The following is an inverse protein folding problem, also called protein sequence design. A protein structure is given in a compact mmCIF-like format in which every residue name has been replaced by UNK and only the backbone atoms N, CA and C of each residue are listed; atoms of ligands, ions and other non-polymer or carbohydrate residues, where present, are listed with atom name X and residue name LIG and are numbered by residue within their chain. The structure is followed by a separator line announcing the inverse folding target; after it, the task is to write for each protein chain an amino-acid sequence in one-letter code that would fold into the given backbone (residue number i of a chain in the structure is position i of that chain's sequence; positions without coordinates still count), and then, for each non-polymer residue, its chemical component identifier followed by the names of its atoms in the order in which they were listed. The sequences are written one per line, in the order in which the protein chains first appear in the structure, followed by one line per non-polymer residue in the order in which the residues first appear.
data_IF_974471968104
#
_entry.id   IF_974471968104
#
_cell.length_a   1.000
_cell.length_b   1.000
_cell.length_c   1.000
_cell.angle_alpha   90.00
_cell.angle_beta   90.00
_cell.angle_gamma   90.00
#
_symmetry.space_group_name_H-M   'P 1'
#
loop_
_entity.id
_entity.type
_entity.pdbx_description
1 polymer ?
#
# COMPACT_ATOMS: atom_id res chain seq x y z
N UNK A 1 12.04 -37.79 39.72
CA UNK A 1 11.16 -37.76 38.66
C UNK A 1 11.91 -36.35 37.86
N UNK A 2 13.10 -36.37 36.82
CA UNK A 2 13.60 -35.14 36.27
C UNK A 2 13.05 -34.88 35.48
N UNK A 3 12.41 -33.31 35.32
CA UNK A 3 11.92 -32.67 34.15
C UNK A 3 13.10 -32.24 33.87
N UNK A 4 13.04 -32.85 32.33
CA UNK A 4 14.34 -32.78 31.53
C UNK A 4 13.96 -31.07 31.34
N UNK A 5 14.62 -30.46 31.29
CA UNK A 5 14.46 -28.88 30.72
C UNK A 5 14.41 -28.59 29.59
N UNK A 6 13.33 -28.22 28.96
CA UNK A 6 13.20 -28.50 27.67
C UNK A 6 13.63 -27.17 27.15
N UNK A 7 14.99 -27.07 26.07
CA UNK A 7 15.66 -26.01 25.77
C UNK A 7 14.43 -24.67 25.70
N UNK A 8 14.62 -23.61 25.50
CA UNK A 8 13.67 -22.23 25.15
C UNK A 8 13.57 -22.06 24.23
N UNK A 9 12.40 -22.09 23.40
CA UNK A 9 12.12 -21.47 22.20
C UNK A 9 13.46 -20.99 21.19
N UNK A 10 13.47 -19.55 22.23
CA UNK A 10 14.13 -18.72 21.28
C UNK A 10 16.06 -19.10 21.03
N UNK A 11 16.20 -20.27 21.74
CA UNK A 11 17.26 -21.04 21.89
C UNK A 11 17.27 -22.30 20.79
N UNK A 12 16.27 -22.76 20.95
CA UNK A 12 15.58 -23.64 19.42
C UNK A 12 15.80 -23.20 18.31
N UNK A 13 14.98 -21.85 18.55
CA UNK A 13 15.32 -21.00 16.60
C UNK A 13 16.44 -20.80 16.18
N UNK A 14 16.57 -20.35 17.13
CA UNK A 14 18.94 -19.62 16.80
C UNK A 14 19.46 -20.86 16.32
N UNK A 15 19.26 -21.88 16.96
CA UNK A 15 19.73 -23.32 17.29
C UNK A 15 19.97 -22.92 15.73
N UNK A 16 18.55 -23.79 15.16
CA UNK A 16 17.86 -24.24 13.61
C UNK A 16 18.59 -23.48 12.91
N UNK A 17 18.14 -22.39 12.70
CA UNK A 17 18.65 -21.01 11.94
C UNK A 17 19.71 -20.88 11.38
N UNK A 18 20.75 -21.28 12.24
CA UNK A 18 22.45 -20.53 12.07
C UNK A 18 22.89 -21.11 10.81
N UNK A 19 22.31 -22.01 10.25
CA UNK A 19 23.11 -22.13 8.82
C UNK A 19 22.63 -21.44 7.70
N UNK A 20 21.26 -21.22 7.59
CA UNK A 20 20.78 -20.04 6.77
C UNK A 20 21.05 -18.65 6.93
N UNK A 21 21.47 -18.38 8.33
CA UNK A 21 21.93 -16.98 8.60
C UNK A 21 23.61 -17.05 8.12
N UNK A 22 24.03 -17.85 8.19
CA UNK A 22 25.59 -17.84 7.50
C UNK A 22 25.59 -17.65 5.99
N UNK A 23 24.40 -18.60 5.22
CA UNK A 23 24.19 -18.24 3.99
C UNK A 23 23.76 -17.18 3.50
N UNK A 24 23.07 -16.04 4.39
CA UNK A 24 22.23 -14.61 3.67
C UNK A 24 23.38 -13.94 4.05
N UNK A 25 24.86 -14.18 5.40
CA UNK A 25 25.45 -13.11 5.55
C UNK A 25 26.81 -13.31 4.53
N UNK A 26 26.73 -14.42 3.79
CA UNK A 26 27.53 -14.79 2.53
C UNK A 26 27.31 -14.24 1.45
N UNK A 27 26.01 -13.79 0.97
CA UNK A 27 25.65 -13.24 -0.23
C UNK A 27 26.50 -12.00 -0.96
N UNK A 28 26.43 -11.82 -2.38
CA UNK A 28 27.16 -10.67 -2.79
C UNK A 28 26.52 -9.56 -2.68
N UNK A 29 25.02 -9.58 -2.23
CA UNK A 29 24.44 -8.13 -1.88
C UNK A 29 25.27 -7.93 -0.89
N UNK A 30 25.24 -8.88 0.44
CA UNK A 30 25.90 -8.23 1.86
C UNK A 30 27.17 -7.70 1.61
N UNK A 31 28.12 -8.66 1.16
CA UNK A 31 29.93 -8.51 0.86
C UNK A 31 29.96 -7.26 0.11
N UNK A 32 28.99 -6.50 -0.93
CA UNK A 32 28.58 -5.28 -1.82
C UNK A 32 28.39 -4.01 -1.03
N UNK A 33 27.59 -4.37 0.30
CA UNK A 33 26.95 -3.34 0.98
C UNK A 33 28.30 -3.37 2.19
N UNK A 34 28.97 -3.91 2.33
CA UNK A 34 30.22 -4.16 3.58
C UNK A 34 31.26 -3.04 2.70
N UNK A 35 31.56 -3.52 1.63
CA UNK A 35 32.52 -3.16 0.74
C UNK A 35 32.38 -1.01 -0.01
N UNK A 36 31.17 -0.86 -0.26
CA UNK A 36 30.71 0.04 -0.16
C UNK A 36 30.34 0.26 -1.76
N UNK A 37 30.19 -0.51 -2.49
CA UNK A 37 30.11 -1.00 -3.57
C UNK A 37 28.21 -1.63 -4.12
N UNK A 38 27.52 -1.77 -3.63
CA UNK A 38 26.16 -2.08 -3.24
C UNK A 38 25.56 -0.58 -4.24
N UNK A 39 25.13 -1.17 -5.46
CA UNK A 39 24.16 -0.33 -6.35
C UNK A 39 22.52 0.15 -5.64
N UNK A 40 22.57 1.39 -5.68
CA UNK A 40 21.18 2.12 -5.34
C UNK A 40 20.09 1.40 -5.83
N UNK A 41 19.82 0.93 -7.21
CA UNK A 41 18.73 0.04 -7.61
C UNK A 41 18.57 -1.35 -6.22
N UNK A 42 19.83 -2.13 -6.36
CA UNK A 42 19.63 -3.04 -4.90
C UNK A 42 19.27 -2.71 -3.82
N UNK A 43 19.19 -1.24 -3.36
CA UNK A 43 19.11 -0.72 -2.07
C UNK A 43 17.98 -0.38 -2.12
N UNK A 44 17.32 0.36 -3.02
CA UNK A 44 15.39 0.58 -2.99
C UNK A 44 14.54 -0.36 -3.46
N UNK A 45 15.12 -1.65 -4.36
CA UNK A 45 14.39 -2.91 -4.32
C UNK A 45 14.42 -3.80 -3.13
N UNK A 46 15.31 -3.74 -2.24
CA UNK A 46 15.56 -4.27 -0.89
C UNK A 46 14.29 -3.42 0.33
N UNK A 47 14.41 -2.03 0.22
CA UNK A 47 13.71 -1.37 1.10
C UNK A 47 12.19 -1.68 0.55
N UNK A 48 11.62 -1.83 -0.98
CA UNK A 48 10.69 -2.00 -1.43
C UNK A 48 10.41 -3.60 -1.13
N UNK A 49 10.74 -4.36 -1.45
CA UNK A 49 10.96 -5.62 -1.02
C UNK A 49 10.17 -5.91 0.85
N UNK A 50 10.94 -5.08 1.28
CA UNK A 50 10.78 -5.19 2.83
C UNK A 50 9.47 -4.70 3.41
N UNK A 51 9.46 -3.61 2.70
CA UNK A 51 8.05 -2.86 2.85
C UNK A 51 7.19 -3.59 2.99
N UNK A 52 6.91 -4.34 1.00
CA UNK A 52 5.48 -5.34 1.30
C UNK A 52 5.13 -6.59 2.09
N UNK A 53 6.74 -7.27 2.70
CA UNK A 53 6.76 -8.36 3.69
C UNK A 53 6.35 -8.02 5.08
N UNK A 54 7.07 -6.22 5.30
CA UNK A 54 6.07 -5.84 6.42
C UNK A 54 5.21 -5.32 6.87
N UNK A 55 4.38 -4.35 5.58
CA UNK A 55 3.28 -4.20 5.29
C UNK A 55 1.98 -5.47 5.86
N UNK A 56 2.54 -6.22 5.06
CA UNK A 56 1.66 -7.68 4.95
C UNK A 56 1.94 -7.91 6.47
N UNK A 57 2.83 -8.57 7.22
CA UNK A 57 2.88 -8.87 8.57
C UNK A 57 2.16 -8.05 9.16
N UNK A 58 2.14 -6.62 9.45
CA UNK A 58 1.52 -5.68 10.28
C UNK A 58 0.07 -5.51 10.27
N UNK A 59 -0.40 -5.58 9.34
CA UNK A 59 -1.84 -5.60 8.58
C UNK A 59 -2.49 -7.01 9.21
N UNK A 60 -1.82 -8.25 8.87
CA UNK A 60 -2.56 -9.40 9.10
C UNK A 60 -2.47 -9.58 10.77
N UNK A 61 -1.50 -9.50 11.25
CA UNK A 61 -1.46 -8.92 12.54
C UNK A 61 -2.73 -7.97 13.66
N UNK A 62 -2.77 -7.21 12.57
CA UNK A 62 -3.94 -6.54 13.31
C UNK A 62 -5.56 -7.02 13.02
N UNK A 63 -5.52 -7.71 12.09
CA UNK A 63 -6.81 -8.77 12.26
C UNK A 63 -6.82 -9.59 13.08
N UNK A 64 -5.88 -10.02 13.76
CA UNK A 64 -5.62 -11.25 14.48
C UNK A 64 -6.40 -11.05 15.90
N UNK A 65 -6.75 -11.81 17.05
CA UNK A 65 -7.26 -11.68 18.13
C UNK A 65 -6.53 -11.02 19.01
N UNK A 66 -6.75 -10.27 20.40
CA UNK A 66 -5.33 -9.61 21.34
C UNK A 66 -4.63 -10.39 21.63
N UNK A 67 -3.34 -10.66 21.68
CA UNK A 67 -2.22 -11.42 22.46
C UNK A 67 -0.73 -11.03 22.99
N UNK A 68 -0.59 -11.27 23.62
CA UNK A 68 0.52 -10.41 24.58
C UNK A 68 1.73 -10.21 23.12
N UNK A 69 1.78 -11.03 22.17
CA UNK A 69 3.20 -10.86 21.07
C UNK A 69 2.51 -9.97 20.21
N UNK A 70 1.43 -10.26 20.01
CA UNK A 70 0.83 -9.29 19.00
C UNK A 70 0.83 -7.83 19.49
N UNK A 71 0.12 -7.79 20.90
CA UNK A 71 0.10 -6.19 21.10
C UNK A 71 1.70 -5.37 21.64
N UNK A 72 2.71 -6.62 21.94
CA UNK A 72 3.75 -5.92 22.09
C UNK A 72 4.38 -5.43 20.71
N UNK A 73 4.50 -5.78 19.42
CA UNK A 73 4.57 -5.71 18.45
C UNK A 73 3.98 -4.93 17.88
N UNK A 74 2.58 -4.60 17.61
CA UNK A 74 1.90 -3.56 17.44
C UNK A 74 1.66 -2.53 18.16
N UNK A 75 2.73 -2.48 19.61
CA UNK A 75 2.84 -1.70 20.42
C UNK A 75 4.22 -0.91 20.00
N UNK A 76 4.71 -0.86 18.98
CA UNK A 76 6.45 -0.64 18.74
C UNK A 76 5.71 0.61 17.30
N UNK A 77 6.92 0.79 17.28
CA UNK A 77 7.46 2.12 16.00
C UNK A 77 6.82 0.95 14.58
N UNK A 78 6.17 1.42 13.76
CA UNK A 78 5.69 0.13 12.25
C UNK A 78 7.59 0.72 11.59
N UNK A 79 7.63 -0.55 11.63
CA UNK A 79 8.48 -0.94 10.60
C UNK A 79 8.25 -0.66 9.08
N UNK A 80 7.36 -0.95 8.60
CA UNK A 80 6.27 0.24 7.44
C UNK A 80 6.57 1.14 7.19
N UNK A 81 6.48 1.96 8.42
CA UNK A 81 6.42 3.58 8.52
C UNK A 81 8.06 3.75 8.28
N UNK A 82 8.99 3.25 8.88
CA UNK A 82 10.24 3.39 8.40
C UNK A 82 10.83 3.23 7.01
N UNK A 83 10.22 2.11 6.56
CA UNK A 83 10.50 1.95 5.12
C UNK A 83 9.84 2.91 4.33
N UNK A 84 8.51 3.39 4.48
CA UNK A 84 7.97 4.39 3.80
C UNK A 84 8.88 6.12 3.64
N UNK A 85 9.67 6.27 5.15
CA UNK A 85 9.90 7.44 4.84
C UNK A 85 11.42 7.62 4.33
N UNK A 86 12.28 5.87 4.23
CA UNK A 86 13.29 5.82 3.19
C UNK A 86 12.91 5.67 1.77
N UNK A 87 11.85 5.21 1.47
CA UNK A 87 11.36 4.96 0.63
C UNK A 87 10.95 6.32 -0.23
N UNK A 88 10.83 7.43 0.45
CA UNK A 88 9.85 8.52 0.06
C UNK A 88 11.53 9.31 -0.61
N UNK A 89 12.51 9.07 -0.02
CA UNK A 89 13.51 10.01 -0.31
C UNK A 89 14.39 9.58 -1.81
N UNK A 90 13.82 8.39 -1.84
CA UNK A 90 14.08 7.91 -3.47
C UNK A 90 12.68 8.20 -4.41
N UNK A 91 11.65 9.18 -4.30
CA UNK A 91 10.81 9.05 -5.18
C UNK A 91 11.12 10.14 -6.13
N UNK A 92 11.91 11.05 -6.11
CA UNK A 92 12.27 11.48 -7.75
C UNK A 92 13.12 10.77 -8.75
N UNK A 93 13.64 9.52 -8.31
CA UNK A 93 14.73 8.76 -8.80
C UNK A 93 14.04 7.98 -9.85
N UNK A 94 13.00 7.62 -9.74
CA UNK A 94 12.26 6.28 -10.77
C UNK A 94 13.04 5.66 -10.71
N UNK A 95 13.95 4.64 -9.88
CA UNK A 95 14.60 3.45 -9.79
C UNK A 95 13.92 2.04 -10.09
N UNK A 96 14.09 1.72 -11.27
CA UNK A 96 13.72 0.68 -11.59
C UNK A 96 13.07 -0.73 -10.66
N UNK A 97 12.43 -1.71 -10.74
CA UNK A 97 12.66 -2.76 -9.92
C UNK A 97 13.04 -3.89 -10.27
N UNK A 98 13.31 -4.59 -9.35
CA UNK A 98 13.75 -6.54 -10.17
C UNK A 98 12.38 -7.46 -10.03
N UNK A 99 12.10 -7.93 -11.35
CA UNK A 99 10.46 -8.86 -11.08
C UNK A 99 10.95 -9.85 -10.60
N UNK A 100 11.98 -10.36 -10.39
CA UNK A 100 12.53 -11.47 -9.63
C UNK A 100 12.41 -11.18 -8.05
N UNK A 101 12.92 -9.94 -7.31
CA UNK A 101 12.70 -9.63 -5.95
C UNK A 101 11.37 -9.43 -5.47
N UNK A 102 10.22 -8.62 -6.57
CA UNK A 102 8.93 -8.34 -6.52
C UNK A 102 7.83 -10.02 -6.29
N UNK A 103 8.55 -10.87 -7.30
CA UNK A 103 8.16 -11.86 -7.10
C UNK A 103 8.23 -12.86 -5.69
N UNK A 104 9.55 -13.02 -4.92
CA UNK A 104 9.86 -13.63 -4.14
C UNK A 104 9.50 -12.64 -2.67
N UNK A 105 9.11 -11.48 -2.99
CA UNK A 105 8.49 -10.51 -2.04
C UNK A 105 6.76 -10.76 -1.73
N UNK A 106 6.33 -10.59 -2.79
CA UNK A 106 5.14 -11.17 -2.79
C UNK A 106 4.32 -12.61 -2.31
N UNK A 107 5.18 -13.80 -2.61
CA UNK A 107 5.59 -14.94 -2.43
C UNK A 107 5.35 -15.20 -0.78
N UNK A 108 6.48 -14.26 0.09
CA UNK A 108 6.44 -14.29 1.44
C UNK A 108 5.35 -13.49 1.74
N UNK A 109 5.01 -12.57 1.64
CA UNK A 109 3.38 -11.77 1.65
C UNK A 109 2.18 -12.87 1.49
N UNK A 110 1.85 -14.03 0.33
CA UNK A 110 0.95 -14.86 0.33
C UNK A 110 1.06 -15.87 1.46
N UNK A 111 2.17 -15.86 1.88
CA UNK A 111 2.58 -17.58 2.79
C UNK A 111 2.08 -16.60 4.61
N UNK A 112 2.47 -15.25 4.31
CA UNK A 112 2.59 -14.44 5.43
C UNK A 112 0.30 -14.46 6.50
N UNK A 113 -0.20 -14.00 4.84
CA UNK A 113 -1.80 -13.84 4.62
C UNK A 113 -2.38 -15.47 5.00
N UNK A 114 -1.79 -17.02 4.19
CA UNK A 114 -2.14 -17.97 4.44
C UNK A 114 -2.12 -18.45 5.78
N UNK A 115 -0.75 -17.97 6.72
CA UNK A 115 -0.70 -18.46 7.99
C UNK A 115 -1.39 -17.65 9.17
N UNK A 116 -1.77 -16.76 8.70
CA UNK A 116 -3.12 -16.04 9.43
C UNK A 116 -4.45 -16.90 9.05
N UNK A 117 -4.79 -17.25 8.05
CA UNK A 117 -5.70 -18.04 8.14
C UNK A 117 -5.93 -19.56 8.67
N UNK A 118 -4.91 -19.88 8.07
CA UNK A 118 -4.75 -21.70 8.14
C UNK A 118 -4.15 -21.97 9.52
N UNK A 119 -3.54 -21.34 9.96
CA UNK A 119 -2.51 -21.41 11.33
C UNK A 119 -1.92 -20.23 12.37
N UNK A 120 -2.81 -19.14 12.37
CA UNK A 120 -2.11 -17.61 12.92
C UNK A 120 -0.76 -18.23 13.86
N UNK A 121 -0.84 -19.28 14.95
CA UNK A 121 0.39 -19.28 15.83
C UNK A 121 1.92 -19.23 14.55
N UNK A 122 1.78 -19.80 13.73
CA UNK A 122 2.80 -20.04 12.62
C UNK A 122 3.66 -18.63 12.20
N UNK A 123 2.61 -17.55 12.33
CA UNK A 123 3.42 -16.50 12.19
C UNK A 123 4.27 -15.96 13.38
N UNK A 124 4.49 -16.79 14.41
CA UNK A 124 5.69 -16.13 15.49
C UNK A 124 6.87 -16.83 14.88
N UNK A 125 7.03 -17.89 13.98
CA UNK A 125 8.34 -18.17 13.17
C UNK A 125 8.61 -16.97 11.98
N UNK A 126 7.70 -16.67 11.41
CA UNK A 126 7.60 -15.27 10.60
C UNK A 126 8.48 -13.98 11.49
N UNK A 127 7.84 -13.77 12.58
CA UNK A 127 8.19 -12.65 13.47
C UNK A 127 9.51 -12.49 13.91
N UNK A 128 9.82 -14.13 14.85
CA UNK A 128 11.32 -14.16 14.99
C UNK A 128 12.15 -14.22 14.04
N UNK A 129 12.44 -13.90 12.90
CA UNK A 129 13.29 -14.12 11.45
C UNK A 129 13.18 -12.42 11.40
N UNK A 130 11.82 -11.75 11.38
CA UNK A 130 11.30 -10.44 10.84
C UNK A 130 12.00 -9.17 12.08
N UNK A 131 11.94 -9.68 13.53
CA UNK A 131 12.46 -8.81 14.68
C UNK A 131 13.87 -9.18 14.76
N UNK A 132 14.70 -10.52 14.31
CA UNK A 132 15.80 -10.31 14.14
C UNK A 132 16.60 -9.74 12.98
N UNK A 133 15.94 -9.46 11.89
CA UNK A 133 16.56 -8.44 11.52
C UNK A 133 16.72 -6.79 11.44
N UNK A 134 16.14 -6.16 12.88
CA UNK A 134 16.51 -5.23 13.79
C UNK A 134 17.93 -5.08 14.32
N UNK A 135 18.46 -6.54 14.69
CA UNK A 135 19.83 -6.42 15.04
C UNK A 135 20.54 -6.30 13.67
N UNK A 136 20.46 -7.03 12.99
CA UNK A 136 21.40 -7.17 11.81
C UNK A 136 21.55 -5.60 10.72
N UNK A 137 20.58 -5.03 10.73
CA UNK A 137 19.87 -3.62 10.25
C UNK A 137 20.87 -2.43 11.21
N UNK A 138 21.13 -3.22 12.57
CA UNK A 138 21.57 -1.99 13.42
C UNK A 138 23.14 -2.40 12.76
N UNK A 139 23.82 -3.24 12.63
CA UNK A 139 24.94 -3.53 12.28
C UNK A 139 25.20 -2.77 11.32
N UNK A 140 24.57 -3.19 9.64
CA UNK A 140 25.28 -2.84 8.46
C UNK A 140 24.58 -0.85 8.35
N UNK A 141 23.86 -0.53 9.56
CA UNK A 141 23.68 1.28 9.39
C UNK A 141 24.65 1.73 9.02
N UNK A 142 25.51 1.72 9.55
CA UNK A 142 26.79 2.64 9.00
C UNK A 142 26.96 2.19 8.00
N UNK A 143 27.42 1.34 7.22
CA UNK A 143 27.27 0.42 5.86
C UNK A 143 26.50 1.56 4.41
N UNK A 144 25.33 1.44 4.90
CA UNK A 144 24.24 1.72 4.22
C UNK A 144 24.88 3.46 4.19
N UNK A 145 24.51 4.20 5.88
CA UNK A 145 25.19 5.57 5.60
C UNK A 145 26.64 6.12 4.76
N UNK A 146 27.18 4.85 5.11
CA UNK A 146 28.61 5.43 3.98
C UNK A 146 28.26 5.56 2.20
N UNK A 147 27.34 4.64 1.89
CA UNK A 147 27.25 4.63 0.21
C UNK A 147 25.61 5.39 0.29
N UNK A 148 25.13 5.80 1.14
CA UNK A 148 23.59 6.43 0.71
C UNK A 148 23.75 7.90 1.41
N UNK A 149 24.36 8.08 2.51
CA UNK A 149 23.99 9.31 3.64
C UNK A 149 24.06 10.00 2.73
N UNK A 150 24.55 10.79 1.69
CA UNK A 150 24.54 11.97 1.25
C UNK A 150 22.93 12.25 0.49
N UNK A 151 22.83 10.61 -0.22
CA UNK A 151 21.40 11.21 -0.88
C UNK A 151 19.83 10.96 0.64
N UNK A 152 20.63 10.52 1.17
CA UNK A 152 19.32 10.46 2.49
C UNK A 152 19.27 11.41 3.24
N UNK A 153 20.48 12.00 3.29
CA UNK A 153 20.73 13.29 3.96
C UNK A 153 20.90 12.82 5.47
N UNK A 154 21.70 11.67 5.61
CA UNK A 154 22.41 10.99 6.88
C UNK A 154 21.54 10.23 7.70
N UNK A 155 20.64 9.54 6.93
CA UNK A 155 19.49 8.93 7.35
C UNK A 155 18.82 7.56 7.11
N UNK A 156 18.71 6.71 7.59
CA UNK A 156 17.94 4.91 7.42
C UNK A 156 17.25 5.08 8.29
N UNK A 157 15.90 5.23 8.16
CA UNK A 157 15.19 4.77 9.26
C UNK A 157 15.01 3.23 9.55
N UNK A 158 14.76 2.28 8.31
CA UNK A 158 14.32 1.01 8.44
C UNK A 158 16.06 0.56 9.01
N UNK A 159 17.05 0.79 8.69
CA UNK A 159 18.14 0.25 9.25
C UNK A 159 18.67 0.58 10.61
N UNK A 160 18.36 1.83 11.02
CA UNK A 160 18.13 2.61 12.18
C UNK A 160 17.27 1.88 13.62
N UNK A 161 16.56 0.62 13.09
CA UNK A 161 15.60 0.04 13.65
C UNK A 161 14.82 1.02 14.54
N UNK A 162 14.91 0.34 15.49
CA UNK A 162 14.48 1.30 16.90
C UNK A 162 14.89 2.01 17.45
N UNK A 163 16.33 2.38 17.18
CA UNK A 163 17.36 3.63 17.87
C UNK A 163 17.91 2.75 18.95
N UNK A 164 17.95 3.49 20.09
CA UNK A 164 18.61 3.11 21.26
C UNK A 164 17.94 1.94 21.65
N UNK A 165 16.65 1.96 21.45
CA UNK A 165 15.41 1.24 21.97
C UNK A 165 15.97 -0.56 21.56
N UNK A 166 16.36 -0.84 20.17
CA UNK A 166 16.37 -1.68 19.78
C UNK A 166 16.89 -3.04 20.20
N UNK A 167 17.94 -3.54 21.42
CA UNK A 167 18.41 -4.15 22.05
C UNK A 167 17.49 -4.68 22.86
N UNK A 168 16.83 -3.66 23.67
CA UNK A 168 15.27 -3.98 24.99
C UNK A 168 14.51 -4.52 24.35
N UNK A 169 14.16 -3.61 22.97
CA UNK A 169 13.04 -4.50 22.77
C UNK A 169 13.25 -5.80 22.28
N UNK A 170 14.22 -6.17 21.54
CA UNK A 170 14.95 -7.69 20.89
C UNK A 170 14.43 -8.45 22.56
N UNK A 171 15.10 -8.43 23.28
CA UNK A 171 15.46 -8.72 24.93
C UNK A 171 13.48 -9.10 25.06
N UNK A 172 12.77 -8.47 25.44
CA UNK A 172 11.34 -8.00 25.77
C UNK A 172 10.77 -9.20 24.60
N UNK A 173 10.66 -9.20 23.34
CA UNK A 173 10.25 -9.96 22.37
C UNK A 173 10.82 -11.50 22.41
N UNK A 174 12.49 -11.36 22.79
CA UNK A 174 12.50 -13.36 23.42
C UNK A 174 11.76 -13.35 24.52
N UNK A 175 11.30 -12.62 25.83
CA UNK A 175 10.85 -13.01 26.99
C UNK A 175 9.75 -13.52 26.48
N UNK A 176 8.99 -12.64 25.72
CA UNK A 176 7.29 -13.01 25.48
C UNK A 176 7.61 -14.38 24.61
N UNK A 177 7.93 -14.65 23.89
CA UNK A 177 8.41 -15.98 23.21
C UNK A 177 8.77 -17.39 24.09
N UNK A 178 9.62 -16.90 24.64
CA UNK A 178 9.83 -18.20 25.59
C UNK A 178 8.67 -18.87 26.76
N UNK A 179 7.69 -17.38 27.07
CA UNK A 179 6.88 -17.41 27.83
C UNK A 179 5.76 -18.27 27.01
N UNK A 180 5.65 -18.43 25.73
CA UNK A 180 4.53 -19.11 25.28
C UNK A 180 4.41 -20.57 25.15
N UNK A 181 3.09 -21.04 25.97
CA UNK A 181 2.95 -22.27 26.05
C UNK A 181 3.17 -23.06 24.39
N UNK A 182 3.93 -23.35 23.97
CA UNK A 182 4.32 -23.97 22.98
C UNK A 182 5.15 -25.72 23.49
N UNK A 183 4.15 -26.17 22.68
CA UNK A 183 4.64 -27.38 22.51
C UNK A 183 6.20 -28.19 21.77
N UNK A 184 6.41 -29.09 21.67
CA UNK A 184 7.56 -29.70 20.74
C UNK A 184 7.15 -29.74 19.49
N UNK A 185 5.78 -30.24 18.82
CA UNK A 185 5.66 -30.42 17.77
C UNK A 185 5.09 -28.51 17.28
N UNK A 186 4.87 -27.46 17.96
CA UNK A 186 4.70 -26.16 17.47
C UNK A 186 5.84 -25.78 17.80
N UNK A 187 7.16 -26.03 18.37
CA UNK A 187 8.49 -25.63 18.02
C UNK A 187 8.56 -26.16 16.90
N UNK A 188 8.77 -27.57 16.59
CA UNK A 188 9.19 -28.04 15.47
C UNK A 188 8.55 -27.10 13.94
N UNK A 189 7.25 -26.90 14.09
CA UNK A 189 6.66 -26.04 13.25
C UNK A 189 7.09 -24.33 12.72
N UNK A 190 7.43 -24.03 13.97
CA UNK A 190 7.88 -22.77 13.64
C UNK A 190 9.26 -22.62 13.76
N UNK A 191 10.30 -23.32 13.50
CA UNK A 191 11.82 -23.95 13.21
C UNK A 191 11.41 -23.93 11.06
N UNK A 192 10.38 -24.64 11.31
CA UNK A 192 9.93 -25.24 9.49
C UNK A 192 9.80 -23.70 9.25
N UNK A 193 8.88 -22.82 9.94
CA UNK A 193 8.35 -21.54 9.05
C UNK A 193 9.38 -20.89 8.92
N UNK A 194 10.49 -20.45 10.14
CA UNK A 194 11.50 -19.72 10.20
C UNK A 194 12.83 -20.27 8.69
N UNK A 195 12.85 -21.22 9.12
CA UNK A 195 14.05 -21.88 7.53
C UNK A 195 13.41 -21.81 6.19
N UNK A 196 12.06 -21.91 6.34
CA UNK A 196 11.75 -21.45 4.97
C UNK A 196 11.58 -19.88 4.60
N UNK A 197 11.37 -18.88 5.72
CA UNK A 197 11.26 -17.35 5.42
C UNK A 197 12.59 -17.31 4.66
N UNK A 198 13.94 -18.15 5.63
CA UNK A 198 15.16 -17.41 5.44
C UNK A 198 15.68 -18.07 4.37
N UNK A 199 15.30 -18.99 3.49
CA UNK A 199 15.89 -19.39 2.35
C UNK A 199 14.82 -18.84 1.26
N UNK A 200 13.62 -18.33 1.49
CA UNK A 200 13.04 -17.03 0.34
C UNK A 200 13.85 -15.45 1.06
N UNK A 201 14.18 -15.09 1.90
CA UNK A 201 14.74 -13.90 1.74
C UNK A 201 16.30 -14.41 0.82
N UNK A 202 17.21 -15.60 1.02
CA UNK A 202 18.08 -15.70 0.58
C UNK A 202 18.14 -15.08 -0.86
N UNK A 203 17.11 -15.96 -1.67
CA UNK A 203 16.48 -16.15 -2.76
C UNK A 203 16.62 -15.04 -3.15
N UNK A 204 15.12 -14.11 -2.54
CA UNK A 204 15.03 -12.41 -2.68
C UNK A 204 16.01 -11.65 -2.77
N UNK A 205 17.17 -11.52 -1.30
CA UNK A 205 18.58 -10.66 -1.63
C UNK A 205 19.62 -11.49 -3.18
N UNK A 206 19.42 -12.42 -3.33
CA UNK A 206 20.60 -12.83 -4.52
C UNK A 206 19.38 -12.12 -5.78
N UNK A 207 18.54 -11.81 -6.12
CA UNK A 207 17.67 -11.36 -7.21
C UNK A 207 17.83 -9.90 -7.03
N UNK A 208 18.37 -9.20 -5.63
CA UNK A 208 18.81 -7.70 -5.78
C UNK A 208 20.29 -7.49 -6.46
N UNK A 209 21.21 -8.92 -6.09
CA UNK A 209 22.96 -8.25 -6.41
C UNK A 209 23.25 -10.04 -6.90
N UNK A 210 24.01 -9.77 -8.20
CA UNK A 210 24.39 -8.50 -8.98
C UNK A 210 23.15 -8.49 -9.70
N UNK A 211 22.50 -7.04 -10.45
CA UNK A 211 21.24 -6.87 -11.26
C UNK A 211 21.61 -7.40 -12.56
N UNK A 212 20.78 -8.13 -13.33
CA UNK A 212 20.98 -8.26 -14.40
C UNK A 212 20.06 -7.22 -15.29
N UNK A 213 20.63 -6.47 -16.33
CA UNK A 213 19.73 -4.92 -17.25
C UNK A 213 18.84 -5.72 -17.88
N UNK A 214 18.51 -6.89 -18.12
CA UNK A 214 17.20 -7.67 -18.70
C UNK A 214 16.09 -7.78 -17.57
N UNK A 215 16.31 -7.70 -16.54
CA UNK A 215 15.55 -8.02 -15.26
C UNK A 215 14.83 -6.35 -14.84
N UNK A 216 15.35 -5.41 -15.56
CA UNK A 216 14.68 -3.78 -14.88
C UNK A 216 13.24 -3.54 -15.50
N UNK A 217 12.17 -3.27 -14.60
CA UNK A 217 10.64 -3.15 -15.54
C UNK A 217 10.29 -1.90 -14.27
N UNK A 218 10.03 -1.22 -14.97
CA UNK A 218 8.44 -0.34 -14.22
C UNK A 218 7.66 -0.65 -13.94
N UNK A 219 7.26 -1.52 -12.64
CA UNK A 219 6.21 -1.75 -11.99
C UNK A 219 5.32 -0.63 -11.29
N UNK A 220 3.91 -0.52 -10.97
CA UNK A 220 3.42 -0.20 -9.73
C UNK A 220 3.92 -0.11 -8.57
N UNK A 221 5.02 -1.44 -8.28
CA UNK A 221 5.56 -1.49 -7.13
C UNK A 221 7.01 -0.56 -6.63
N UNK A 222 7.32 0.05 -7.74
CA UNK A 222 8.26 1.35 -7.77
C UNK A 222 7.93 2.38 -7.01
N UNK A 223 6.31 2.81 -6.93
CA UNK A 223 5.38 3.92 -6.20
C UNK A 223 4.57 3.23 -5.04
N UNK A 224 4.77 2.26 -5.11
CA UNK A 224 3.74 1.49 -3.87
C UNK A 224 4.22 0.11 -3.79
N UNK A 225 4.87 -0.20 -2.81
CA UNK A 225 5.24 -1.71 -2.74
C UNK A 225 3.85 -2.80 -2.95
N UNK A 226 2.95 -1.76 -2.21
CA UNK A 226 1.62 -2.91 -2.18
C UNK A 226 1.26 -3.04 -3.45
N UNK A 227 1.33 -2.65 -4.31
CA UNK A 227 0.14 -2.46 -5.47
C UNK A 227 0.69 -3.62 -6.88
N UNK A 228 1.37 -3.97 -6.28
CA UNK A 228 2.04 -5.56 -7.04
C UNK A 228 2.86 -5.09 -8.42
N UNK A 229 2.83 -6.11 -9.57
CA UNK A 229 3.78 -5.82 -11.12
C UNK A 229 2.87 -5.02 -12.03
N UNK A 230 2.14 -4.46 -11.67
CA UNK A 230 1.44 -3.75 -12.80
C UNK A 230 2.06 -3.11 -13.61
N UNK A 231 2.00 -2.87 -15.02
CA UNK A 231 2.75 -1.62 -15.61
C UNK A 231 2.66 -0.45 -15.33
N UNK A 232 3.87 0.32 -15.47
CA UNK A 232 3.68 2.00 -15.10
C UNK A 232 4.59 2.44 -16.18
N UNK A 233 4.37 4.02 -16.77
CA UNK A 233 4.71 4.24 -17.74
C UNK A 233 6.52 4.33 -17.63
N UNK A 234 7.14 4.01 -18.37
CA UNK A 234 8.71 4.20 -18.72
C UNK A 234 9.49 5.48 -18.48
N UNK A 235 8.56 6.23 -18.92
CA UNK A 235 8.96 7.84 -19.44
C UNK A 235 8.61 8.42 -17.65
N UNK A 236 9.43 8.68 -17.19
CA UNK A 236 9.40 9.36 -15.77
C UNK A 236 8.88 10.77 -15.85
N UNK A 237 8.75 11.56 -17.02
CA UNK A 237 8.17 12.88 -17.45
C UNK A 237 6.25 12.19 -17.44
N UNK A 238 5.52 11.08 -17.51
CA UNK A 238 4.53 10.20 -17.49
C UNK A 238 4.23 9.78 -16.34
N UNK A 239 5.17 9.62 -15.84
CA UNK A 239 5.49 9.03 -14.09
C UNK A 239 4.78 10.24 -13.51
N UNK A 240 5.34 11.57 -13.51
CA UNK A 240 5.49 12.62 -12.50
C UNK A 240 4.60 13.51 -12.76
N UNK A 241 3.61 13.46 -14.03
CA UNK A 241 2.43 13.45 -14.31
C UNK A 241 0.85 12.71 -14.03
N UNK A 242 1.44 11.59 -13.57
CA UNK A 242 0.42 10.79 -12.61
C UNK A 242 0.17 10.79 -11.39
N UNK A 243 1.59 10.94 -11.27
CA UNK A 243 1.42 11.84 -9.48
C UNK A 243 0.96 12.84 -8.90
N UNK A 244 1.35 13.87 -9.91
CA UNK A 244 0.79 14.89 -10.14
C UNK A 244 -0.63 14.95 -9.97
N UNK A 245 -1.43 14.62 -10.99
CA UNK A 245 -2.55 14.30 -11.00
C UNK A 245 -3.41 13.99 -10.35
N UNK A 246 -2.91 12.64 -9.60
CA UNK A 246 -3.23 11.84 -8.08
C UNK A 246 -3.43 12.58 -7.14
N UNK A 247 -2.46 13.74 -7.04
CA UNK A 247 -2.60 14.57 -5.90
C UNK A 247 -3.64 15.73 -5.96
N UNK A 248 -3.58 16.21 -7.58
CA UNK A 248 -4.71 16.70 -7.53
C UNK A 248 -6.06 16.11 -7.33
N UNK A 249 -6.33 15.20 -7.84
CA UNK A 249 -7.63 14.86 -7.54
C UNK A 249 -8.46 14.52 -5.98
N UNK A 250 -7.05 14.02 -5.36
CA UNK A 250 -7.12 14.07 -4.22
C UNK A 250 -7.57 15.83 -3.37
N UNK A 251 -6.71 16.53 -3.78
CA UNK A 251 -7.70 17.51 -3.53
C UNK A 251 -8.83 18.16 -3.72
N UNK A 252 -9.10 17.61 -4.93
CA UNK A 252 -10.60 17.97 -5.06
C UNK A 252 -11.55 17.01 -4.31
N UNK A 253 -11.19 15.86 -3.62
CA UNK A 253 -12.00 15.14 -2.71
C UNK A 253 -10.71 14.74 -1.48
N UNK A 254 -10.56 15.69 -0.51
CA UNK A 254 -9.58 14.89 0.89
C UNK A 254 -10.37 14.27 1.57
N UNK A 255 -11.35 13.83 0.82
CA UNK A 255 -12.36 12.59 1.78
C UNK A 255 -11.35 11.12 1.80
N UNK A 256 -10.50 10.97 0.69
CA UNK A 256 -9.79 10.48 0.64
C UNK A 256 -8.61 9.81 1.55
N UNK A 257 -8.01 10.98 1.97
CA UNK A 257 -7.19 11.45 2.57
C UNK A 257 -7.21 10.75 4.09
N UNK A 258 -8.43 11.54 4.65
CA UNK A 258 -9.17 11.03 5.77
C UNK A 258 -9.94 9.71 5.66
N UNK A 259 -10.58 8.81 4.84
CA UNK A 259 -10.90 7.63 4.94
C UNK A 259 -9.68 6.55 4.77
N UNK A 260 -8.88 6.86 3.83
CA UNK A 260 -7.48 5.66 3.25
C UNK A 260 -6.56 5.53 3.87
N UNK A 261 -6.02 7.13 4.35
CA UNK A 261 -4.82 7.92 4.60
C UNK A 261 -3.80 7.06 4.25
N UNK A 262 -2.62 7.19 4.28
CA UNK A 262 -1.23 7.08 3.69
C UNK A 262 -1.52 5.72 2.96
N UNK A 263 -2.20 5.05 3.32
CA UNK A 263 -2.34 3.64 2.20
C UNK A 263 -2.60 4.17 0.64
N UNK A 264 -4.07 4.94 1.02
CA UNK A 264 -4.74 5.65 0.46
C UNK A 264 -4.04 6.23 -0.57
N UNK A 265 -3.40 7.23 -0.28
CA UNK A 265 -2.09 8.00 -0.81
C UNK A 265 -1.21 7.74 -2.04
N UNK A 266 -1.06 5.94 -1.35
CA UNK A 266 0.16 5.43 -2.15
C UNK A 266 -0.47 4.65 -3.20
N UNK A 267 -1.66 4.16 -2.93
CA UNK A 267 -2.13 3.60 -4.40
C UNK A 267 -2.91 4.19 -5.23
N UNK A 268 -3.33 5.54 -5.20
CA UNK A 268 -3.76 6.46 -5.82
C UNK A 268 -2.48 7.34 -7.11
N UNK A 269 -1.24 6.99 -6.22
CA UNK A 269 -0.23 7.32 -7.09
C UNK A 269 0.31 6.14 -8.29
N UNK A 270 0.14 4.83 -7.62
CA UNK A 270 0.17 3.23 -8.15
C UNK A 270 -1.08 3.43 -9.43
N UNK A 271 -2.38 3.66 -9.13
CA UNK A 271 -3.24 3.56 -9.85
C UNK A 271 -3.47 4.53 -11.35
N UNK A 272 -2.83 5.63 -10.62
CA UNK A 272 -2.71 6.69 -12.20
C UNK A 272 -1.85 6.61 -12.79
N UNK A 273 -0.56 6.00 -11.88
CA UNK A 273 0.61 5.71 -13.05
C UNK A 273 0.05 4.37 -14.06
N UNK A 274 -0.64 3.72 -13.10
CA UNK A 274 -1.12 2.04 -14.10
C UNK A 274 -2.50 2.57 -15.36
N UNK A 275 -3.24 3.66 -15.04
CA UNK A 275 -4.10 4.39 -15.87
C UNK A 275 -3.29 5.02 -17.04
N UNK A 276 -2.79 5.96 -16.89
CA UNK A 276 -1.48 6.30 -18.30
C UNK A 276 -1.46 5.21 -18.71
N UNK A 277 -0.88 4.16 -18.97
CA UNK A 277 -0.47 3.41 -19.61
C UNK A 277 -1.91 2.25 -20.11
N UNK A 278 -3.02 2.36 -19.86
CA UNK A 278 -4.03 2.52 -21.27
C UNK A 278 -4.18 2.88 -22.31
N UNK A 279 -3.20 3.73 -22.36
CA UNK A 279 -3.08 4.65 -23.78
C UNK A 279 -2.70 3.88 -24.69
N UNK A 280 -2.13 3.04 -24.36
CA UNK A 280 -1.45 1.86 -25.17
C UNK A 280 -2.33 0.96 -25.77
N UNK A 281 -3.51 0.98 -25.12
CA UNK A 281 -4.80 -0.40 -25.11
C UNK A 281 -5.55 0.21 -26.52
N UNK A 282 -6.17 -0.53 -27.16
CA UNK A 282 -7.53 -0.34 -28.08
C UNK A 282 -8.24 0.53 -27.45
N UNK A 283 -8.98 1.62 -27.65
CA UNK A 283 -10.20 2.33 -26.85
C UNK A 283 -11.30 1.35 -26.64
N UNK A 284 -11.96 0.16 -26.76
CA UNK A 284 -12.63 -0.50 -26.26
C UNK A 284 -12.07 -0.96 -24.99
N UNK A 285 -10.89 -1.83 -25.29
CA UNK A 285 -10.14 -2.10 -24.11
C UNK A 285 -9.93 -1.35 -22.78
N UNK A 286 -9.64 -0.12 -23.38
CA UNK A 286 -9.23 1.18 -22.07
C UNK A 286 -10.35 1.15 -21.78
N UNK A 287 -11.56 1.12 -22.37
CA UNK A 287 -13.22 1.84 -21.47
C UNK A 287 -13.25 0.25 -20.81
N UNK A 288 -13.17 -0.67 -21.13
CA UNK A 288 -13.60 -1.93 -20.43
C UNK A 288 -12.68 -1.95 -18.89
N UNK A 289 -11.42 -1.48 -19.71
CA UNK A 289 -10.99 -1.51 -17.54
C UNK A 289 -10.89 -0.41 -16.75
N UNK A 290 -11.59 0.73 -17.52
CA UNK A 290 -12.28 1.76 -16.78
C UNK A 290 -13.61 1.84 -16.09
N UNK A 291 -14.36 0.91 -16.90
CA UNK A 291 -15.46 0.33 -16.22
C UNK A 291 -15.26 -0.69 -15.24
N UNK A 292 -14.78 -1.34 -15.39
CA UNK A 292 -14.13 -1.95 -14.33
C UNK A 292 -13.73 -1.95 -13.01
N UNK A 293 -12.39 -0.53 -12.88
CA UNK A 293 -12.04 -0.27 -11.71
C UNK A 293 -13.04 0.69 -11.51
N UNK A 294 -14.05 1.38 -11.99
CA UNK A 294 -14.99 2.03 -11.81
C UNK A 294 -16.08 1.43 -10.92
N UNK A 295 -16.33 -0.02 -11.63
CA UNK A 295 -16.79 -0.66 -10.40
C UNK A 295 -16.31 -1.05 -9.45
N UNK A 296 -14.82 -1.03 -9.32
CA UNK A 296 -14.06 -2.00 -8.45
C UNK A 296 -13.97 -0.82 -6.93
N UNK A 297 -13.87 0.36 -7.75
CA UNK A 297 -13.92 1.39 -6.97
C UNK A 297 -15.37 2.00 -6.08
N UNK A 298 -16.29 1.77 -6.85
CA UNK A 298 -17.36 2.39 -6.05
C UNK A 298 -17.58 1.44 -5.15
N UNK A 299 -17.47 -0.18 -5.41
CA UNK A 299 -18.04 -1.21 -4.17
C UNK A 299 -17.29 -1.01 -2.96
N UNK A 300 -15.99 0.25 -2.91
CA UNK A 300 -15.58 0.29 -2.22
C UNK A 300 -15.52 1.97 -1.06
N UNK A 301 -16.88 2.26 -1.40
CA UNK A 301 -16.95 3.68 -1.38
C UNK A 301 -16.22 4.95 -2.23
N UNK A 302 -15.88 4.73 -3.30
CA UNK A 302 -15.06 5.60 -4.16
C UNK A 302 -15.88 5.87 -5.08
N UNK A 303 -16.83 6.76 -4.95
CA UNK A 303 -17.81 7.09 -6.10
C UNK A 303 -16.97 7.00 -7.69
N UNK A 304 -17.83 6.95 -8.73
CA UNK A 304 -17.12 6.90 -9.69
C UNK A 304 -17.15 8.20 -10.38
N UNK A 305 -17.09 9.42 -9.60
CA UNK A 305 -16.92 10.77 -10.34
C UNK A 305 -15.67 10.76 -10.24
N UNK A 306 -15.26 10.14 -8.96
CA UNK A 306 -13.78 10.26 -8.61
C UNK A 306 -12.64 9.56 -9.71
N UNK A 307 -13.17 8.66 -10.56
CA UNK A 307 -12.30 8.51 -11.28
C UNK A 307 -12.55 9.00 -12.74
N UNK A 308 -14.11 9.55 -12.78
CA UNK A 308 -14.38 10.35 -13.91
C UNK A 308 -13.15 11.98 -13.43
N UNK A 309 -13.03 12.38 -12.47
CA UNK A 309 -11.54 13.51 -12.23
C UNK A 309 -10.54 12.76 -12.53
N UNK A 310 -9.71 11.93 -12.15
CA UNK A 310 -8.35 11.39 -12.33
C UNK A 310 -8.38 11.35 -13.73
N UNK A 311 -9.42 10.71 -14.63
CA UNK A 311 -8.66 10.90 -15.66
C UNK A 311 -9.10 12.26 -16.45
N UNK A 312 -9.63 13.31 -16.47
CA UNK A 312 -9.80 14.68 -16.89
C UNK A 312 -8.15 15.01 -16.36
N UNK A 313 -8.07 14.82 -15.10
CA UNK A 313 -6.91 15.38 -15.02
C UNK A 313 -5.17 14.74 -14.88
N UNK A 314 -5.09 13.52 -15.39
CA UNK A 314 -4.83 12.12 -15.78
C UNK A 314 -4.18 13.37 -17.38
N UNK A 315 -5.20 13.06 -18.64
CA UNK A 315 -4.95 13.65 -19.51
C UNK A 315 -4.48 14.70 -19.74
N UNK A 316 -4.87 16.36 -18.36
CA UNK A 316 -4.30 17.71 -19.07
C UNK A 316 -2.50 17.25 -17.90
N UNK A 317 -2.42 16.51 -16.90
CA UNK A 317 -0.64 16.62 -16.55
C UNK A 317 -0.18 16.09 -17.57
N UNK A 318 -0.19 15.01 -18.16
CA UNK A 318 0.12 14.13 -19.38
C UNK A 318 0.50 14.91 -20.76
N UNK A 319 -0.62 15.67 -21.22
CA UNK A 319 -1.01 16.55 -22.16
C UNK A 319 0.64 17.90 -21.72
N UNK A 320 0.89 18.64 -20.56
CA UNK A 320 1.58 19.03 -20.37
C UNK A 320 2.97 18.55 -20.17
N UNK A 321 2.99 18.07 -19.40
CA UNK A 321 4.48 17.20 -19.11
C UNK A 321 5.15 16.79 -21.04
N UNK A 322 3.85 15.88 -21.71
CA UNK A 322 4.60 15.34 -22.77
C UNK A 322 4.00 15.97 -24.08
N UNK A 323 3.58 17.11 -24.50
CA UNK A 323 2.73 17.35 -25.37
C UNK A 323 3.43 16.96 -26.44
N UNK A 324 4.12 16.33 -27.22
CA UNK A 324 4.26 15.20 -28.17
C UNK A 324 3.54 13.83 -28.23
N UNK A 325 2.68 13.78 -27.44
CA UNK A 325 1.77 12.16 -27.00
C UNK A 325 0.53 12.81 -26.76
N UNK A 326 0.19 13.84 -27.21
CA UNK A 326 -1.49 14.35 -27.05
C UNK A 326 -2.30 13.39 -27.38
N UNK A 327 -2.53 13.61 -28.59
CA UNK A 327 -2.69 12.55 -29.77
C UNK A 327 -3.36 10.94 -29.10
N UNK A 328 -1.87 10.54 -28.20
CA UNK A 328 -1.90 9.07 -27.50
C UNK A 328 -3.07 8.94 -26.41
N UNK A 329 -2.84 10.34 -25.72
CA UNK A 329 -3.96 10.21 -24.65
C UNK A 329 -4.59 10.49 -24.41
N UNK A 330 -5.73 10.76 -25.53
CA UNK A 330 -7.57 11.04 -25.83
C UNK A 330 -8.07 10.04 -25.48
N UNK A 331 -7.68 8.62 -25.57
CA UNK A 331 -8.61 7.60 -25.07
C UNK A 331 -8.97 7.64 -23.63
N UNK A 332 -7.99 8.40 -22.82
CA UNK A 332 -8.44 8.97 -21.36
C UNK A 332 -9.24 9.52 -21.52
N UNK A 333 -9.59 11.05 -22.02
CA UNK A 333 -10.28 11.89 -22.47
C UNK A 333 -11.32 11.83 -22.73
N UNK A 334 -12.06 10.58 -23.43
CA UNK A 334 -12.96 9.99 -24.02
C UNK A 334 -13.61 9.27 -22.92
N UNK A 335 -12.65 8.58 -22.06
CA UNK A 335 -13.38 8.14 -20.74
C UNK A 335 -13.38 8.05 -19.66
N UNK A 336 -12.90 9.54 -19.38
CA UNK A 336 -13.51 10.43 -18.73
C UNK A 336 -15.13 11.41 -19.00
N UNK A 337 -15.31 11.66 -20.36
CA UNK A 337 -15.97 11.43 -21.01
C UNK A 337 -17.74 10.74 -21.25
N UNK A 338 -17.16 9.20 -21.26
CA UNK A 338 -17.98 8.87 -21.05
C UNK A 338 -18.73 8.72 -19.59
N UNK A 339 -17.84 8.50 -18.84
CA UNK A 339 -17.84 8.31 -17.23
C UNK A 339 -19.29 9.57 -16.80
N UNK A 340 -18.79 10.94 -16.84
CA UNK A 340 -19.54 11.78 -17.24
C UNK A 340 -21.21 11.83 -17.88
N UNK A 341 -20.95 11.27 -19.00
CA UNK A 341 -22.08 11.32 -19.61
C UNK A 341 -23.08 9.85 -19.47
N UNK A 342 -22.87 9.14 -18.97
CA UNK A 342 -23.54 8.10 -17.95
C UNK A 342 -24.04 8.60 -16.49
N UNK A 343 -22.96 9.28 -15.72
CA UNK A 343 -23.77 9.79 -14.81
C UNK A 343 -24.81 11.19 -14.98
N UNK A 344 -24.92 11.84 -16.14
CA UNK A 344 -25.94 12.58 -16.50
C UNK A 344 -27.03 11.72 -17.06
N UNK A 345 -26.49 10.83 -17.46
CA UNK A 345 -27.77 10.31 -17.68
C UNK A 345 -28.71 9.56 -16.50
N UNK A 346 -27.91 9.73 -14.99
CA UNK A 346 -28.92 9.39 -14.32
C UNK A 346 -29.87 10.38 -13.45
N UNK A 347 -28.77 11.46 -13.93
CA UNK A 347 -29.37 12.88 -13.38
C UNK A 347 -29.11 14.00 -13.41
N UNK A 348 -29.89 14.81 -13.48
CA UNK A 348 -29.51 16.07 -14.70
C UNK A 348 -28.63 17.07 -13.61
N UNK A 349 -27.53 17.28 -14.53
CA UNK A 349 -26.28 18.45 -14.45
C UNK A 349 -26.25 19.11 -12.70
N UNK A 350 -27.46 19.81 -13.57
CA UNK A 350 -28.32 21.46 -12.75
C UNK A 350 -29.02 20.86 -10.91
N UNK A 351 -29.67 19.47 -11.23
CA UNK A 351 -29.72 18.30 -9.84
C UNK A 351 -28.75 18.52 -8.96
N UNK A 352 -27.77 17.97 -9.99
CA UNK A 352 -26.14 17.33 -8.80
C UNK A 352 -26.12 18.38 -8.72
N UNK A 353 -25.14 19.87 -8.84
CA UNK A 353 -25.11 20.64 -8.48
C UNK A 353 -25.51 21.47 -7.16
N UNK A 354 -26.81 21.57 -7.27
CA UNK A 354 -27.41 22.31 -6.62
C UNK A 354 -27.25 21.15 -5.12
N UNK A 355 -27.54 19.77 -5.25
CA UNK A 355 -27.82 18.93 -4.10
C UNK A 355 -26.57 19.21 -3.36
N UNK A 356 -25.45 18.86 -4.25
CA UNK A 356 -24.01 18.92 -3.51
C UNK A 356 -23.75 20.43 -2.64
N UNK A 357 -24.26 21.68 -3.55
CA UNK A 357 -24.05 22.70 -2.89
C UNK A 357 -25.00 22.99 -1.67
N UNK A 358 -26.70 22.15 -1.57
CA UNK A 358 -27.08 22.63 -0.33
C UNK A 358 -26.67 21.42 0.50
N UNK A 359 -25.70 20.62 0.67
CA UNK A 359 -25.06 19.78 1.13
C UNK A 359 -24.11 20.73 1.98
N UNK A 360 -23.18 20.94 1.11
CA UNK A 360 -21.75 22.02 1.60
C UNK A 360 -22.52 23.41 2.40
N UNK A 361 -23.26 23.36 1.75
CA UNK A 361 -24.28 24.89 3.00
C UNK A 361 -24.95 24.07 4.29
N UNK A 362 -25.15 22.72 4.19
CA UNK A 362 -25.89 22.42 5.20
C UNK A 362 -24.61 21.96 6.58
N UNK A 363 -23.55 21.85 5.85
CA UNK A 363 -22.21 21.09 7.05
C UNK A 363 -21.33 22.41 6.90
N UNK A 364 -21.62 23.38 7.21
CA UNK A 364 -20.49 24.59 7.50
C UNK A 364 -19.50 24.58 6.35
N UNK A 365 -20.13 24.22 4.90
CA UNK A 365 -18.77 24.08 3.95
C UNK A 365 -18.17 22.91 3.76
N UNK A 366 -19.05 22.04 4.14
CA UNK A 366 -17.75 20.59 3.87
C UNK A 366 -17.00 20.40 5.28
N UNK A 367 -17.56 21.03 6.56
CA UNK A 367 -16.67 21.32 7.77
C UNK A 367 -15.34 22.07 7.39
N UNK A 368 -15.56 23.17 6.44
CA UNK A 368 -14.39 24.01 5.95
C UNK A 368 -13.31 23.54 5.21
N UNK A 369 -13.53 22.36 3.93
CA UNK A 369 -12.99 22.01 3.52
C UNK A 369 -11.89 20.56 3.97
N UNK A 370 -12.05 20.31 4.95
CA UNK A 370 -11.47 19.00 5.64
C UNK A 370 -11.96 18.12 4.36
N UNK A 371 -13.49 18.19 4.19
CA UNK A 371 -14.56 16.95 3.38
C UNK A 371 -14.83 17.56 2.26
N UNK A 372 -14.07 18.89 1.66
CA UNK A 372 -14.76 19.20 0.39
C UNK A 372 -14.90 18.04 -0.33
N UNK A 373 -16.07 18.63 -1.34
CA UNK A 373 -16.65 17.41 -2.16
C UNK A 373 -17.79 16.57 -1.89
N UNK A 374 -17.69 16.10 -0.88
CA UNK A 374 -18.63 15.23 0.12
C UNK A 374 -20.12 15.20 -0.76
N UNK A 375 -20.40 15.97 -1.01
CA UNK A 375 -21.88 16.63 -1.59
C UNK A 375 -21.97 15.91 -2.53
N UNK A 376 -20.99 15.94 -3.50
CA UNK A 376 -20.59 15.60 -4.98
C UNK A 376 -20.55 13.57 -4.82
N UNK A 377 -19.98 13.34 -3.93
CA UNK A 377 -19.72 12.07 -3.68
C UNK A 377 -20.91 11.56 -3.70
N UNK A 378 -21.65 11.43 -2.30
CA UNK A 378 -22.61 11.07 -1.93
C UNK A 378 -23.93 11.07 -3.42
N UNK A 379 -24.31 11.88 -3.83
CA UNK A 379 -24.91 11.93 -4.71
C UNK A 379 -24.60 11.43 -6.38
N UNK A 380 -23.21 11.09 -6.71
CA UNK A 380 -22.77 10.42 -7.54
C UNK A 380 -22.64 8.52 -6.97
N UNK A 381 -22.25 8.47 -5.56
CA UNK A 381 -22.69 7.39 -5.06
C UNK A 381 -24.36 6.55 -4.63
N UNK A 382 -25.38 7.30 -5.23
CA UNK A 382 -26.62 7.53 -5.60
C UNK A 382 -26.61 6.73 -6.96
N UNK A 383 -26.11 7.47 -7.95
CA UNK A 383 -26.27 7.46 -9.39
C UNK A 383 -25.02 6.10 -9.75
N UNK A 384 -24.13 5.78 -9.09
CA UNK A 384 -23.67 4.42 -9.15
C UNK A 384 -24.38 3.39 -8.83
N UNK A 385 -25.00 3.30 -7.76
CA UNK A 385 -26.00 2.53 -7.23
C UNK A 385 -27.54 2.38 -8.50
N UNK A 386 -28.02 3.23 -8.81
CA UNK A 386 -28.75 2.92 -10.06
C UNK A 386 -28.17 2.60 -11.54
N UNK A 387 -26.91 2.78 -11.67
CA UNK A 387 -26.11 1.81 -12.28
C UNK A 387 -25.88 0.41 -12.27
N UNK A 388 -26.25 0.10 -11.57
CA UNK A 388 -26.15 -1.46 -10.87
C UNK A 388 -24.45 -2.01 -10.04
N UNK A 389 -24.17 -0.93 -9.50
CA UNK A 389 -22.83 -0.84 -8.31
C UNK A 389 -23.64 -0.98 -6.93
N UNK A 390 -23.99 -2.48 -6.60
CA UNK A 390 -24.94 -2.49 -5.43
C UNK A 390 -24.05 -1.79 -4.53
N UNK A 391 -23.02 -1.74 -4.18
CA UNK A 391 -22.39 -1.09 -2.72
C UNK A 391 -22.15 -0.15 -2.70
N UNK A 392 -22.38 0.74 -3.87
CA UNK A 392 -21.67 2.14 -3.61
C UNK A 392 -22.39 2.73 -2.78
N UNK A 393 -23.55 2.78 -2.18
CA UNK A 393 -24.14 3.57 -1.07
C UNK A 393 -24.06 2.81 0.07
N UNK A 394 -23.79 1.47 0.09
CA UNK A 394 -23.99 1.22 1.76
C UNK A 394 -22.24 1.35 2.08
N UNK A 395 -21.12 1.05 1.04
CA UNK A 395 -20.04 1.06 1.18
C UNK A 395 -19.36 2.59 1.46
N UNK A 396 -20.21 3.55 1.13
CA UNK A 396 -19.87 5.15 1.59
C UNK A 396 -20.62 5.85 2.93
N UNK A 397 -21.57 5.26 2.44
CA UNK A 397 -22.56 6.19 3.94
C UNK A 397 -22.52 6.40 4.81
N UNK A 398 -22.11 4.89 5.39
CA UNK A 398 -21.87 3.79 7.24
C UNK A 398 -20.72 4.80 7.53
N UNK A 399 -19.75 4.78 6.89
CA UNK A 399 -17.92 5.90 7.23
C UNK A 399 -18.66 7.14 7.44
N UNK A 400 -19.59 7.88 6.93
CA UNK A 400 -19.97 9.07 6.55
C UNK A 400 -20.90 9.78 7.63
N UNK A 401 -21.33 8.86 8.06
CA UNK A 401 -22.57 8.51 9.11
C UNK A 401 -22.27 8.07 10.81
N UNK A 402 -20.88 7.88 10.92
CA UNK A 402 -20.23 7.49 12.38
C UNK A 402 -20.39 8.57 13.28
N UNK A 403 -20.93 8.32 14.40
CA UNK A 403 -21.46 9.06 15.19
C UNK A 403 -19.67 9.26 16.23
N UNK A 404 -18.87 8.66 16.15
CA UNK A 404 -17.64 8.83 16.65
C UNK A 404 -17.06 9.62 16.03
N UNK A 405 -17.22 9.75 14.45
CA UNK A 405 -16.53 10.54 13.31
C UNK A 405 -17.19 12.46 13.33
N UNK A 406 -18.77 11.99 13.38
CA UNK A 406 -19.72 13.27 12.82
C UNK A 406 -20.58 13.91 13.96
N UNK A 407 -20.37 15.34 13.86
CA UNK A 407 -21.76 15.34 14.80
C UNK A 407 -23.50 14.88 14.28
N UNK A 408 -24.49 15.19 14.49
CA UNK A 408 -25.80 14.90 14.00
C UNK A 408 -26.34 16.04 13.28
N UNK A 409 -25.46 17.14 13.41
CA UNK A 409 -25.83 18.19 12.17
C UNK A 409 -25.72 17.58 10.92
N UNK A 410 -24.22 16.99 10.69
CA UNK A 410 -23.44 16.37 9.23
C UNK A 410 -24.15 14.99 8.83
N UNK A 411 -24.46 13.88 10.55
CA UNK A 411 -25.28 12.73 10.01
C UNK A 411 -26.55 13.46 9.13
N UNK A 412 -27.16 14.02 9.22
CA UNK A 412 -28.51 14.49 9.09
C UNK A 412 -28.42 14.79 7.71
N UNK A 413 -27.49 16.14 7.05
CA UNK A 413 -27.32 16.24 5.85
C UNK A 413 -27.13 15.30 5.40
N UNK A 414 -25.83 14.31 5.31
CA UNK A 414 -25.88 13.07 4.75
C UNK A 414 -26.95 12.20 3.97
N UNK A 415 -28.29 11.99 5.14
CA UNK A 415 -29.20 11.45 4.51
C UNK A 415 -30.19 12.08 4.18
N UNK A 416 -30.20 13.19 4.30
CA UNK A 416 -31.10 13.92 3.40
C UNK A 416 -30.73 14.17 2.09
N UNK A 417 -29.31 14.12 1.81
CA UNK A 417 -29.04 14.39 0.18
C UNK A 417 -29.04 13.10 -0.05
N UNK A 418 -28.52 12.06 0.69
CA UNK A 418 -28.80 10.91 0.28
C UNK A 418 -30.46 10.87 -0.60
N UNK A 419 -31.15 10.98 0.33
CA UNK A 419 -32.65 10.67 -0.27
C UNK A 419 -32.99 11.37 -1.08
N UNK A 420 -32.79 12.66 -0.61
CA UNK A 420 -33.36 13.81 -2.05
C UNK A 420 -32.38 13.06 -3.45
N UNK A 421 -30.83 12.79 -3.44
CA UNK A 421 -30.02 12.25 -4.81
C UNK A 421 -31.18 10.90 -4.95
N UNK A 422 -31.55 10.09 -4.68
CA UNK A 422 -32.44 8.57 -4.95
C UNK A 422 -33.79 9.43 -5.02
N UNK A 423 -34.09 9.99 -4.80
CA UNK A 423 -35.38 10.77 -5.51
C UNK A 423 -35.52 11.56 -7.28
N UNK A 424 -34.26 11.91 -7.37
CA UNK A 424 -33.74 12.91 -8.36
C UNK A 424 -33.22 11.71 -9.30
N UNK A 425 -32.43 10.67 -9.42
CA UNK A 425 -31.80 9.28 -10.25
C UNK A 425 -32.84 8.62 -10.69
N UNK A 426 -32.77 8.51 -11.85
CA UNK A 426 -33.77 7.80 -13.00
C UNK A 426 -32.35 6.51 -12.47
N UNK A 427 -34.01 5.13 -12.49
CA UNK A 427 -33.13 3.99 -12.38
C UNK A 427 -33.27 2.75 -13.91
N UNK A 428 -34.22 3.57 -15.10
CA UNK A 428 -34.24 2.85 -15.84
C UNK A 428 -33.71 4.22 -16.94
N UNK A 429 -32.58 4.00 -17.15
CA UNK A 429 -31.78 4.82 -18.40
C UNK A 429 -31.31 3.85 -19.11
#
# INVERSE_FOLDING_TARGET
MNQSQQTPLMETLKNAVREQHARLEALPFITALTNGELPLESYVGQLRAMATIQGTLEHELALLESGAIRDLLLGRPSRLVHLRRDLSLFDKLFVPDSEDAVNHSRKIAEQIRRYRVEQPTDLLGIMYVLEGTTLGNTVHLPDVLKIFGSQTGGVAHYYASYGDKTAEYWQEFCCAMNALPIDLEGSKRLVTVALALFDELEALFASLYPIKSAEKKFTAAMLNPEAGDHAVPSDAREIEAAVSAAKRCREEFPYFDERYQERGKSFARSDTAWLATLSDLPQTQLLIQVEWLGRVLGNRGMPRITLERQLFLLFEELSIAVPGKIEHYTGLLEAAVLLKSERLQRIRESDFNKLAKEFEVATDGELRGRFKGTGALIVAAACDQAAGISEAVSSLVPWLTDEERFNPQWITAVLNTLKQAQKNVTVDA
#
